data_IF_707621388242
#
_entry.id   IF_707621388242
#
_cell.length_a   1.000
_cell.length_b   1.000
_cell.length_c   1.000
_cell.angle_alpha   90.00
_cell.angle_beta   90.00
_cell.angle_gamma   90.00
#
_symmetry.space_group_name_H-M   'P 1'
#
loop_
_entity.id
_entity.type
_entity.pdbx_description
1 polymer ?
#
# COMPACT_ATOMS: atom_id res chain seq x y z
N UNK A 1 6.50 8.99 -12.67
CA UNK A 1 7.04 8.95 -11.67
C UNK A 1 7.50 7.03 -11.34
N UNK A 2 9.01 7.15 -11.25
CA UNK A 2 9.10 4.95 -11.34
C UNK A 2 10.12 5.40 -10.13
N UNK A 3 10.48 5.95 -9.53
CA UNK A 3 10.29 5.98 -7.68
C UNK A 3 9.39 5.23 -6.75
N UNK A 4 10.54 4.80 -5.40
CA UNK A 4 9.55 4.14 -4.53
C UNK A 4 10.02 4.80 -3.64
N UNK A 5 8.62 5.65 -3.21
CA UNK A 5 9.04 6.66 -1.97
C UNK A 5 8.13 5.98 -0.47
N UNK A 6 9.22 6.62 0.23
CA UNK A 6 9.53 5.74 1.97
C UNK A 6 8.77 6.91 2.52
N UNK A 7 7.95 7.21 3.70
CA UNK A 7 7.55 8.30 4.27
C UNK A 7 7.32 7.43 5.91
N UNK A 8 7.87 8.00 7.54
CA UNK A 8 7.45 7.68 8.29
C UNK A 8 6.97 8.74 9.04
N UNK A 9 6.04 9.01 10.24
CA UNK A 9 5.45 9.31 10.86
C UNK A 9 4.27 10.07 9.38
N UNK A 10 3.89 9.44 9.00
CA UNK A 10 2.83 9.60 7.66
C UNK A 10 1.24 10.23 7.66
N UNK A 11 1.04 9.82 8.88
CA UNK A 11 -0.27 10.02 9.75
C UNK A 11 -0.40 10.96 11.10
N UNK A 12 -1.10 12.09 11.15
CA UNK A 12 -1.29 12.61 12.82
C UNK A 12 -1.28 11.46 13.47
N UNK A 13 -0.68 11.80 14.67
CA UNK A 13 -0.34 10.63 15.81
C UNK A 13 -1.77 10.06 16.32
N UNK A 14 -3.20 10.91 16.45
CA UNK A 14 -3.61 10.63 17.08
C UNK A 14 -4.80 9.73 15.70
N UNK A 15 -4.13 9.97 14.59
CA UNK A 15 -5.24 9.28 13.66
C UNK A 15 -4.50 7.81 13.42
N UNK A 16 -3.11 7.99 13.53
CA UNK A 16 -2.34 6.67 13.58
C UNK A 16 -2.60 5.79 14.66
N UNK A 17 -3.03 6.12 15.84
CA UNK A 17 -2.88 5.20 16.97
C UNK A 17 -4.76 4.58 16.80
N UNK A 18 -5.48 5.17 16.08
CA UNK A 18 -6.66 5.28 15.93
C UNK A 18 -6.38 3.62 14.61
N UNK A 19 -6.10 3.77 14.08
CA UNK A 19 -5.84 2.27 12.52
C UNK A 19 -4.81 1.64 13.77
N UNK A 20 -4.25 1.65 14.63
CA UNK A 20 -3.25 0.66 15.71
C UNK A 20 -4.48 -0.16 15.99
N UNK A 21 -5.43 0.88 17.01
CA UNK A 21 -5.97 -0.20 17.57
C UNK A 21 -7.39 -1.06 17.16
N UNK A 22 -7.85 0.14 16.12
CA UNK A 22 -9.25 -0.66 15.46
C UNK A 22 -9.06 -1.52 13.70
N UNK A 23 -7.63 -1.59 13.66
CA UNK A 23 -7.71 -2.58 12.57
C UNK A 23 -8.08 -4.02 12.99
N UNK A 24 -7.12 -4.55 14.67
CA UNK A 24 -7.81 -5.90 15.07
C UNK A 24 -9.56 -6.21 15.15
N UNK A 25 -10.21 -5.33 14.94
CA UNK A 25 -11.89 -5.18 15.41
C UNK A 25 -12.15 -5.32 14.12
N UNK A 26 -11.42 -5.58 12.88
CA UNK A 26 -12.51 -5.60 11.35
C UNK A 26 -12.57 -6.80 11.53
N UNK A 27 -13.32 -7.64 10.73
CA UNK A 27 -14.40 -8.62 9.90
C UNK A 27 -13.06 -8.94 9.16
N UNK A 28 -12.40 -10.47 9.55
CA UNK A 28 -11.29 -11.21 8.57
C UNK A 28 -11.77 -11.90 7.84
N UNK A 29 -11.44 -12.55 6.79
CA UNK A 29 -11.82 -13.89 5.86
C UNK A 29 -11.02 -14.43 5.75
N UNK A 30 -10.59 -15.61 5.73
CA UNK A 30 -9.66 -16.31 5.62
C UNK A 30 -8.78 -16.74 3.90
N UNK A 31 -8.01 -15.97 3.54
CA UNK A 31 -7.37 -16.73 2.05
C UNK A 31 -6.67 -17.75 2.25
N UNK A 32 -7.02 -18.85 1.84
CA UNK A 32 -6.26 -20.01 1.71
C UNK A 32 -4.39 -19.81 1.12
N UNK A 33 -4.67 -18.43 0.11
CA UNK A 33 -3.61 -18.89 -0.79
C UNK A 33 -3.13 -17.32 -1.20
N UNK A 34 -2.02 -16.61 -0.74
CA UNK A 34 -1.96 -15.04 -0.81
C UNK A 34 -2.75 -15.00 -2.33
N UNK A 35 -1.74 -15.99 -3.61
CA UNK A 35 -2.32 -15.92 -4.80
C UNK A 35 -2.98 -17.12 -5.44
N UNK A 36 -3.90 -17.42 -5.78
CA UNK A 36 -4.90 -18.88 -5.70
C UNK A 36 -3.86 -18.55 -7.58
N UNK A 37 -3.77 -19.80 -7.81
CA UNK A 37 -3.48 -20.37 -9.19
C UNK A 37 -2.08 -19.33 -9.85
N UNK A 38 -1.38 -18.90 -8.79
CA UNK A 38 0.10 -18.23 -9.11
C UNK A 38 0.86 -19.03 -10.44
N UNK A 39 0.78 -20.46 -10.98
CA UNK A 39 1.37 -20.72 -11.83
C UNK A 39 1.23 -20.36 -13.27
N UNK A 40 -0.38 -19.73 -13.48
CA UNK A 40 -0.89 -19.27 -14.38
C UNK A 40 -1.29 -18.00 -14.06
N UNK A 41 -0.61 -17.29 -13.34
CA UNK A 41 -1.05 -15.94 -13.68
C UNK A 41 0.51 -14.94 -14.04
N UNK A 42 0.28 -14.72 -15.02
CA UNK A 42 1.42 -14.19 -15.84
C UNK A 42 1.97 -12.62 -15.28
N UNK A 43 1.27 -12.43 -14.50
CA UNK A 43 1.78 -11.44 -12.97
C UNK A 43 2.09 -11.81 -12.01
N UNK A 44 2.72 -13.31 -12.04
CA UNK A 44 3.51 -13.92 -10.39
C UNK A 44 4.67 -14.14 -10.95
N UNK A 45 5.80 -14.25 -9.74
CA UNK A 45 6.77 -15.13 -10.61
C UNK A 45 7.77 -15.99 -9.19
N UNK A 46 7.52 -16.46 -9.29
CA UNK A 46 7.85 -17.58 -7.97
C UNK A 46 8.79 -18.04 -8.20
N UNK A 47 10.22 -18.27 -7.28
CA UNK A 47 11.28 -18.83 -6.76
C UNK A 47 11.47 -19.76 -6.05
N UNK A 48 12.71 -20.04 -5.94
CA UNK A 48 12.91 -21.14 -4.72
C UNK A 48 12.79 -20.15 -3.33
N UNK A 49 12.78 -19.31 -2.91
CA UNK A 49 12.50 -18.50 -1.91
C UNK A 49 11.01 -18.59 -1.34
N UNK A 50 10.25 -18.65 -2.42
CA UNK A 50 8.72 -18.39 -3.08
C UNK A 50 7.83 -19.13 -1.59
N UNK A 51 7.06 -18.58 -0.96
CA UNK A 51 5.88 -19.57 -0.46
C UNK A 51 4.10 -19.04 -0.88
N UNK A 52 3.53 -19.68 -0.53
CA UNK A 52 1.85 -18.84 -0.49
C UNK A 52 1.58 -19.51 0.72
N UNK A 53 1.60 -18.08 1.85
CA UNK A 53 1.00 -18.34 3.21
C UNK A 53 -0.65 -17.75 3.02
N UNK A 54 -1.43 -18.69 4.15
CA UNK A 54 -2.34 -18.29 4.33
C UNK A 54 -2.19 -16.74 5.01
N UNK A 55 -3.35 -16.08 4.44
CA UNK A 55 -3.95 -14.79 4.82
C UNK A 55 -5.19 -14.75 4.91
N UNK A 56 -5.00 -13.51 6.06
CA UNK A 56 -6.27 -12.75 6.40
C UNK A 56 -6.41 -11.85 5.35
N UNK A 57 -8.06 -11.46 5.13
CA UNK A 57 -7.99 -10.42 4.27
C UNK A 57 -9.40 -9.49 4.63
N UNK A 58 -9.57 -8.18 4.83
CA UNK A 58 -10.76 -7.55 5.29
C UNK A 58 -10.90 -6.28 3.88
N UNK A 59 -11.81 -6.99 2.81
CA UNK A 59 -11.93 -5.76 1.95
C UNK A 59 -12.50 -4.67 2.19
N UNK A 60 -12.43 -3.88 1.77
CA UNK A 60 -12.67 -2.73 2.09
C UNK A 60 -13.51 -1.94 1.06
N UNK A 61 -12.86 -1.94 0.01
CA UNK A 61 -13.47 -1.25 -1.49
C UNK A 61 -12.35 -2.36 -2.81
N UNK A 62 -13.49 -2.52 -3.68
CA UNK A 62 -13.29 -2.98 -4.83
C UNK A 62 -13.71 -1.96 -5.61
N UNK A 63 -13.29 -1.46 -7.04
CA UNK A 63 -14.33 -0.62 -8.10
C UNK A 63 -14.83 -1.36 -8.57
N UNK A 64 -13.94 -2.60 -9.00
CA UNK A 64 -14.69 -4.04 -9.81
C UNK A 64 -15.87 -4.61 -9.34
N UNK A 65 -16.58 -4.48 -8.17
CA UNK A 65 -17.29 -5.18 -7.57
C UNK A 65 -18.26 -4.27 -8.55
N UNK A 66 -19.39 -5.20 -8.64
CA UNK A 66 -20.53 -4.57 -9.28
C UNK A 66 -21.61 -4.46 -8.11
N UNK A 67 -21.55 -4.75 -6.81
CA UNK A 67 -22.46 -4.42 -5.82
C UNK A 67 -21.04 -3.49 -4.34
N UNK A 68 -21.43 -2.34 -4.74
CA UNK A 68 -20.62 -1.65 -3.65
C UNK A 68 -20.95 -1.98 -1.95
N UNK A 69 -19.80 -2.78 -1.32
CA UNK A 69 -20.70 -3.01 -0.39
C UNK A 69 -20.29 -1.78 0.62
N UNK A 70 -21.11 -1.07 0.96
CA UNK A 70 -21.14 0.23 2.03
C UNK A 70 -19.77 -0.39 3.65
N UNK A 71 -18.83 -0.03 3.05
CA UNK A 71 -18.15 -0.48 4.04
C UNK A 71 -17.62 0.89 5.27
N UNK A 72 -18.24 0.88 6.53
CA UNK A 72 -18.25 2.01 7.41
C UNK A 72 -16.59 2.33 7.51
N UNK A 73 -15.41 1.48 6.97
CA UNK A 73 -13.66 1.82 7.67
C UNK A 73 -13.88 2.56 6.21
N UNK A 74 -14.41 2.76 5.05
CA UNK A 74 -14.16 3.85 3.48
C UNK A 74 -14.09 4.79 3.82
N UNK A 75 -14.73 5.43 4.04
CA UNK A 75 -14.88 6.59 4.13
C UNK A 75 -13.21 7.51 5.53
N UNK A 76 -13.14 6.85 6.39
CA UNK A 76 -11.94 7.48 7.16
C UNK A 76 -10.62 6.77 6.59
N UNK A 77 -10.53 5.71 6.32
CA UNK A 77 -9.24 4.98 5.52
C UNK A 77 -9.07 6.33 3.72
N UNK A 78 -10.31 6.46 3.00
CA UNK A 78 -9.60 7.34 2.05
C UNK A 78 -9.09 8.61 2.47
N UNK A 79 -9.76 9.14 3.58
CA UNK A 79 -9.16 10.54 4.52
C UNK A 79 -7.68 10.11 4.80
N UNK A 80 -7.51 9.19 5.22
CA UNK A 80 -6.05 8.51 5.72
C UNK A 80 -5.23 8.84 4.23
N UNK A 81 -5.67 8.15 3.38
CA UNK A 81 -5.04 7.58 2.40
C UNK A 81 -4.33 9.43 1.48
N UNK A 82 -5.56 10.35 1.54
CA UNK A 82 -5.23 11.75 0.99
C UNK A 82 -3.93 12.18 1.51
N UNK A 83 -4.04 11.98 2.76
CA UNK A 83 -3.01 12.70 3.84
C UNK A 83 -1.51 12.01 3.37
N UNK A 84 -1.75 11.04 3.52
CA UNK A 84 -0.53 10.31 2.98
C UNK A 84 -0.31 10.55 1.20
N UNK A 85 -0.46 10.33 0.19
CA UNK A 85 -0.58 10.88 -1.04
C UNK A 85 -0.21 12.50 -1.27
N UNK A 86 -0.63 13.08 -0.11
CA UNK A 86 -0.28 14.58 -0.53
C UNK A 86 1.23 14.21 0.36
N UNK A 87 1.08 13.88 1.25
CA UNK A 87 2.37 14.02 2.07
C UNK A 87 3.59 13.40 1.45
N UNK A 88 3.68 12.61 0.18
CA UNK A 88 4.63 12.81 -1.37
C UNK A 88 4.30 13.92 -2.16
N UNK A 89 3.92 14.62 -2.22
CA UNK A 89 3.58 15.97 -2.58
C UNK A 89 2.92 15.75 -4.07
N UNK A 90 1.79 14.27 -4.14
CA UNK A 90 0.92 14.36 -4.85
C UNK A 90 -1.03 14.18 -4.44
N UNK A 91 -1.47 14.29 -5.65
CA UNK A 91 -3.26 14.38 -5.55
C UNK A 91 -3.92 12.64 -5.69
N UNK A 92 -4.42 12.48 -4.93
CA UNK A 92 -5.16 10.86 -5.48
C UNK A 92 -6.72 11.72 -6.10
N UNK A 93 -6.98 10.62 -6.90
CA UNK A 93 -7.68 10.98 -8.17
C UNK A 93 -8.68 9.97 -7.80
N UNK A 94 -8.59 8.63 -7.69
CA UNK A 94 -9.52 7.86 -7.49
C UNK A 94 -8.59 6.32 -6.28
N UNK A 95 -9.39 6.16 -5.64
CA UNK A 95 -9.21 4.92 -4.86
C UNK A 95 -9.85 3.55 -5.45
N UNK A 96 -8.98 2.72 -6.10
CA UNK A 96 -9.19 1.58 -7.16
C UNK A 96 -9.63 0.02 -6.29
N UNK A 97 -8.67 0.02 -5.28
CA UNK A 97 -9.06 -0.96 -4.45
C UNK A 97 -8.20 -0.83 -3.26
N UNK A 98 -9.17 -1.16 -2.16
CA UNK A 98 -8.75 -0.96 -0.28
C UNK A 98 -8.76 -2.11 0.58
N UNK A 99 -7.73 -3.13 1.05
CA UNK A 99 -7.90 -3.76 1.86
C UNK A 99 -6.99 -3.69 3.08
N UNK A 100 -7.22 -4.66 3.91
CA UNK A 100 -6.25 -4.79 5.07
C UNK A 100 -6.15 -6.39 4.90
N UNK A 101 -4.52 -6.81 4.95
CA UNK A 101 -4.39 -7.76 4.79
C UNK A 101 -3.41 -7.89 6.39
N UNK A 102 -3.41 -9.64 6.82
CA UNK A 102 -2.96 -9.80 7.74
C UNK A 102 -1.93 -11.26 7.60
N UNK A 103 -1.18 -11.54 7.93
CA UNK A 103 0.04 -12.37 7.98
C UNK A 103 0.18 -13.09 9.85
N UNK A 104 0.28 -14.16 9.78
CA UNK A 104 0.91 -14.67 11.36
C UNK A 104 2.47 -15.46 10.64
N UNK A 105 3.10 -15.81 11.60
CA UNK A 105 4.07 -16.34 11.71
C UNK A 105 3.67 -18.21 11.11
N UNK A 106 5.05 -18.21 10.07
CA UNK A 106 4.82 -19.37 9.78
C UNK A 106 6.32 -20.08 9.92
N UNK A 107 6.12 -21.60 10.62
CA UNK A 107 6.60 -22.00 10.98
C UNK A 107 8.30 -22.30 10.32
N UNK A 108 7.76 -22.71 9.02
CA UNK A 108 9.00 -23.13 7.96
C UNK A 108 9.29 -21.64 7.39
N UNK A 109 9.12 -20.46 6.98
CA UNK A 109 9.28 -18.97 7.08
C UNK A 109 10.68 -18.86 7.52
N UNK A 110 11.69 -18.53 6.58
CA UNK A 110 13.18 -18.38 7.17
C UNK A 110 13.12 -16.82 6.89
N UNK A 111 14.53 -15.95 7.00
CA UNK A 111 14.69 -15.21 7.15
C UNK A 111 15.25 -14.96 5.40
N UNK A 112 14.97 -13.93 4.70
CA UNK A 112 15.55 -14.16 3.06
C UNK A 112 13.70 -14.62 2.28
N UNK A 113 12.92 -15.81 3.32
CA UNK A 113 12.35 -16.10 2.06
C UNK A 113 10.81 -15.08 1.95
N UNK A 114 9.93 -14.94 1.35
CA UNK A 114 8.79 -13.76 0.56
C UNK A 114 7.70 -14.94 0.46
N UNK A 115 6.61 -14.42 -0.17
CA UNK A 115 5.55 -14.56 -0.40
C UNK A 115 5.45 -14.54 -1.93
N UNK A 116 4.84 -15.42 -3.08
CA UNK A 116 4.70 -14.95 -4.30
C UNK A 116 5.01 -13.80 -5.06
N UNK A 117 6.08 -13.19 -5.04
CA UNK A 117 5.82 -12.01 -6.29
C UNK A 117 5.14 -11.56 -7.01
N UNK A 118 4.31 -10.61 -6.95
CA UNK A 118 3.15 -10.42 -8.10
C UNK A 118 2.73 -8.93 -8.24
N UNK A 119 2.09 -8.39 -9.17
CA UNK A 119 1.58 -7.50 -9.23
C UNK A 119 -0.09 -7.68 -8.78
N UNK A 120 -0.39 -6.48 -8.51
CA UNK A 120 -1.62 -6.32 -7.31
C UNK A 120 -3.07 -6.29 -9.27
N UNK A 121 -3.15 -6.14 -10.32
CA UNK A 121 -3.88 -6.22 -11.37
C UNK A 121 -2.69 -5.91 -12.30
N UNK A 122 -3.10 -6.99 -13.21
CA UNK A 122 -2.55 -7.23 -14.59
C UNK A 122 -3.38 -6.36 -15.81
N UNK A 123 -4.89 -5.62 -15.18
CA UNK A 123 -5.98 -5.06 -16.03
C UNK A 123 -5.30 -3.76 -15.79
N UNK A 124 -4.81 -3.20 -14.49
CA UNK A 124 -4.93 -1.56 -14.43
C UNK A 124 -3.29 -1.18 -14.61
N UNK A 125 -3.14 -0.94 -15.88
CA UNK A 125 -2.27 -0.61 -16.29
C UNK A 125 -1.58 0.62 -15.68
N UNK A 126 -2.01 1.70 -15.48
CA UNK A 126 -1.46 2.73 -14.15
C UNK A 126 -1.99 3.52 -13.12
N UNK A 127 -1.99 2.43 -12.51
CA UNK A 127 -2.28 2.48 -10.72
C UNK A 127 -0.69 2.06 -10.18
N UNK A 128 -1.09 3.57 -9.09
CA UNK A 128 0.13 3.21 -7.66
C UNK A 128 -0.81 2.36 -6.59
N UNK A 129 0.12 2.12 -5.95
CA UNK A 129 0.27 0.92 -4.83
C UNK A 129 1.09 1.63 -3.17
N UNK A 130 0.05 1.72 -2.38
CA UNK A 130 0.33 2.51 -1.34
C UNK A 130 -0.12 1.63 -0.36
N UNK A 131 1.03 1.48 0.50
CA UNK A 131 1.07 0.19 1.80
C UNK A 131 1.41 1.17 2.53
N UNK A 132 0.45 1.17 3.99
CA UNK A 132 0.35 1.52 4.66
C UNK A 132 0.69 0.45 6.11
N UNK A 133 1.71 0.85 7.11
CA UNK A 133 1.76 -0.14 8.28
C UNK A 133 1.51 0.87 9.19
N UNK A 134 0.23 0.05 9.84
CA UNK A 134 -0.63 0.57 11.36
C UNK A 134 0.25 0.14 12.66
N UNK A 135 1.26 -1.05 12.39
CA UNK A 135 2.05 -1.35 13.59
C UNK A 135 3.71 -1.83 12.81
N UNK A 136 4.82 -2.05 14.45
CA UNK A 136 6.05 -2.23 13.69
C UNK A 136 5.79 -3.91 13.34
N UNK A 137 6.59 -4.32 12.55
CA UNK A 137 6.52 -6.02 12.35
C UNK A 137 8.35 -6.50 11.17
N UNK A 138 7.98 -7.48 11.84
CA UNK A 138 9.51 -8.14 10.77
C UNK A 138 9.42 -8.83 9.86
N UNK A 139 8.28 -8.69 9.58
CA UNK A 139 7.62 -9.25 8.14
C UNK A 139 7.79 -8.42 6.92
N UNK A 140 8.52 -8.50 5.81
CA UNK A 140 9.31 -7.42 5.38
C UNK A 140 8.13 -6.96 3.63
N UNK A 141 8.22 -5.99 3.07
CA UNK A 141 7.75 -5.79 2.21
C UNK A 141 8.91 -5.72 1.22
N UNK A 142 8.88 -6.35 0.07
CA UNK A 142 10.27 -6.60 -0.94
C UNK A 142 9.71 -5.99 -2.30
N UNK A 143 10.33 -5.21 -2.65
CA UNK A 143 10.20 -4.51 -4.13
C UNK A 143 11.43 -5.32 -5.05
N UNK A 144 10.75 -5.32 -6.13
CA UNK A 144 11.51 -5.65 -7.16
C UNK A 144 12.08 -4.77 -8.61
N UNK A 145 13.60 -5.08 -9.04
CA UNK A 145 13.88 -4.43 -10.01
C UNK A 145 12.89 -4.69 -11.43
N UNK A 146 12.20 -5.85 -11.30
CA UNK A 146 11.54 -5.75 -12.69
C UNK A 146 10.08 -5.20 -12.51
N UNK A 147 9.77 -5.45 -14.16
CA UNK A 147 8.35 -4.37 -14.12
C UNK A 147 7.85 -5.36 -15.30
N UNK A 148 6.20 -5.67 -14.43
CA UNK A 148 5.27 -6.34 -15.37
C UNK A 148 5.12 -5.92 -16.76
N UNK A 149 5.38 -6.89 -17.93
CA UNK A 149 4.90 -6.31 -18.95
C UNK A 149 4.60 -7.56 -19.60
N UNK A 150 3.19 -7.55 -20.27
CA UNK A 150 1.85 -8.36 -20.70
C UNK A 150 2.42 -9.16 -22.04
N UNK A 151 3.50 -8.91 -22.42
CA UNK A 151 4.37 -9.44 -23.72
C UNK A 151 5.49 -10.42 -22.85
N UNK A 152 5.77 -10.35 -22.07
CA UNK A 152 6.90 -10.88 -21.33
C UNK A 152 6.89 -11.08 -19.66
N UNK A 153 6.86 -12.14 -19.46
CA UNK A 153 6.81 -12.48 -18.22
C UNK A 153 8.44 -12.53 -17.78
N UNK A 154 8.89 -11.72 -16.41
CA UNK A 154 10.48 -12.07 -16.73
C UNK A 154 10.80 -13.29 -15.92
N UNK A 155 11.64 -13.76 -16.56
CA UNK A 155 12.17 -15.57 -16.07
C UNK A 155 12.40 -15.35 -13.87
N UNK A 156 12.95 -14.06 -13.69
CA UNK A 156 13.81 -14.05 -12.53
C UNK A 156 13.69 -12.32 -12.10
N UNK A 157 13.22 -12.44 -10.72
CA UNK A 157 13.27 -11.30 -10.42
C UNK A 157 14.32 -10.68 -8.88
N UNK A 158 15.17 -9.58 -9.28
CA UNK A 158 16.14 -9.24 -8.27
C UNK A 158 15.20 -7.92 -7.74
N UNK A 159 15.82 -7.94 -6.13
CA UNK A 159 15.29 -7.31 -5.28
C UNK A 159 16.12 -6.04 -4.86
N UNK A 160 15.01 -4.91 -5.43
CA UNK A 160 15.58 -3.94 -5.59
C UNK A 160 15.52 -3.01 -4.43
N UNK A 161 14.39 -3.51 -3.29
CA UNK A 161 14.46 -2.94 -2.01
C UNK A 161 13.53 -3.17 -0.78
N UNK A 162 14.11 -3.89 0.66
CA UNK A 162 13.13 -4.22 1.24
C UNK A 162 12.90 -3.15 2.08
N UNK A 163 11.71 -3.24 2.75
CA UNK A 163 11.22 -2.33 3.72
C UNK A 163 10.35 -3.06 5.09
N UNK A 164 10.94 -3.06 5.99
CA UNK A 164 10.86 -3.56 6.87
C UNK A 164 9.40 -2.86 7.84
N UNK A 165 8.19 -3.36 7.80
CA UNK A 165 7.04 -2.49 8.61
C UNK A 165 7.72 -1.63 10.05
N UNK A 166 7.32 -0.11 9.61
CA UNK A 166 7.15 0.76 10.73
C UNK A 166 5.94 0.99 11.16
N UNK A 167 5.81 1.59 12.31
CA UNK A 167 4.17 2.18 12.67
C UNK A 167 4.28 3.43 12.15
N UNK A 168 3.25 3.60 11.58
CA UNK A 168 3.35 4.76 10.94
C UNK A 168 3.97 4.92 10.05
N UNK A 169 4.26 4.60 8.87
CA UNK A 169 5.08 4.87 8.05
C UNK A 169 4.22 4.33 6.59
N UNK A 170 4.45 4.52 5.39
CA UNK A 170 3.67 3.94 4.40
C UNK A 170 5.44 4.11 3.27
N UNK A 171 4.58 3.42 2.28
CA UNK A 171 5.80 3.25 0.79
C UNK A 171 4.78 3.21 -0.44
N UNK A 172 4.74 4.30 -1.49
CA UNK A 172 4.18 4.78 -2.45
C UNK A 172 4.88 4.25 -3.71
N UNK A 173 4.71 3.24 -4.51
CA UNK A 173 5.19 3.09 -6.07
C UNK A 173 4.20 3.05 -7.08
N UNK A 174 4.75 2.41 -8.37
CA UNK A 174 3.80 1.79 -9.79
C UNK A 174 3.34 0.56 -9.33
N UNK A 175 2.16 0.23 -9.90
CA UNK A 175 1.47 -0.49 -9.67
C UNK A 175 1.75 -1.90 -10.46
N UNK A 176 2.80 -1.42 -11.76
CA UNK A 176 3.43 -2.76 -12.35
C UNK A 176 4.24 -3.13 -11.87
N UNK A 177 5.25 -2.67 -10.62
CA UNK A 177 6.53 -3.27 -9.97
C UNK A 177 6.10 -4.79 -9.41
N UNK A 178 6.56 -5.73 -9.56
CA UNK A 178 6.46 -7.00 -8.64
C UNK A 178 6.95 -6.35 -7.47
N UNK A 179 6.53 -6.77 -6.92
CA UNK A 179 6.29 -6.82 -5.19
C UNK A 179 5.84 -8.07 -4.42
N UNK A 180 6.63 -8.46 -3.06
CA UNK A 180 5.96 -9.61 -2.20
C UNK A 180 5.80 -8.86 -1.13
N UNK A 181 5.71 -9.80 -0.04
CA UNK A 181 4.97 -9.84 1.81
C UNK A 181 5.97 -10.91 2.26
N UNK A 182 6.51 -10.41 3.20
CA UNK A 182 7.68 -11.96 3.91
C UNK A 182 6.24 -12.26 4.99
N UNK A 183 6.07 -13.18 5.85
CA UNK A 183 5.81 -13.64 7.14
C UNK A 183 6.65 -13.26 8.28
N UNK A 184 6.04 -12.60 9.29
CA UNK A 184 6.91 -12.49 10.82
C UNK A 184 7.63 -13.40 10.81
N UNK A 185 8.82 -13.30 11.51
CA UNK A 185 9.36 -14.69 12.62
C UNK A 185 9.23 -14.47 13.64
N UNK A 186 9.23 -12.96 14.39
CA UNK A 186 9.46 -12.58 16.06
C UNK A 186 8.56 -12.38 16.35
N UNK A 187 7.67 -11.38 15.84
CA UNK A 187 6.24 -10.31 15.39
C UNK A 187 5.21 -11.68 15.27
N UNK A 188 4.41 -11.45 16.09
CA UNK A 188 3.13 -12.24 16.37
C UNK A 188 2.38 -12.08 15.12
N UNK A 189 2.10 -10.56 14.38
CA UNK A 189 1.31 -10.48 13.27
C UNK A 189 1.77 -9.91 12.43
N UNK A 190 2.00 -9.89 11.25
CA UNK A 190 2.03 -8.35 10.44
C UNK A 190 0.64 -7.99 9.46
N UNK A 191 0.96 -6.48 9.30
CA UNK A 191 -0.77 -5.99 9.58
C UNK A 191 -0.71 -4.83 8.44
N UNK A 192 -0.80 -4.57 7.35
CA UNK A 192 -1.04 -3.88 6.07
C UNK A 192 -2.45 -3.43 5.83
N UNK A 193 -2.08 -2.26 5.55
CA UNK A 193 -3.51 -1.30 4.95
C UNK A 193 -2.90 -1.41 3.43
N UNK A 194 -3.26 -2.17 2.43
CA UNK A 194 -3.03 -2.43 0.91
C UNK A 194 -3.88 -1.55 -0.03
N UNK A 195 -3.50 -0.35 -0.91
CA UNK A 195 -4.10 0.30 -1.50
C UNK A 195 -3.67 0.13 -2.98
N UNK A 196 -4.67 0.47 -3.59
CA UNK A 196 -4.44 0.49 -5.58
C UNK A 196 -4.80 2.08 -5.82
N UNK A 197 -4.18 3.09 -5.82
CA UNK A 197 -4.70 4.44 -6.35
C UNK A 197 -4.40 4.95 -7.63
N UNK A 198 -5.48 5.54 -8.53
CA UNK A 198 -4.86 6.55 -9.35
C UNK A 198 -4.55 7.99 -8.73
N UNK A 199 -3.80 8.77 -9.28
CA UNK A 199 -2.80 10.35 -9.11
C UNK A 199 -3.42 11.14 -10.00
N UNK A 200 -3.69 12.27 -9.93
CA UNK A 200 -3.85 12.95 -10.72
C UNK A 200 -2.44 13.49 -11.73
N UNK A 201 -2.79 13.95 -13.17
CA UNK A 201 -2.13 14.20 -13.93
C UNK A 201 -1.15 15.41 -13.77
N UNK A 202 0.07 16.16 -13.69
CA UNK A 202 0.15 17.43 -13.39
C UNK A 202 0.01 17.77 -12.08
N UNK A 203 -0.11 17.41 -11.24
CA UNK A 203 0.52 18.01 -9.70
C UNK A 203 1.86 17.94 -9.64
N UNK A 204 2.77 18.59 -9.86
CA UNK A 204 4.13 18.86 -9.92
C UNK A 204 4.36 20.01 -8.36
N UNK A 205 5.10 19.83 -7.83
CA UNK A 205 5.43 20.81 -6.87
C UNK A 205 5.50 22.17 -7.10
N UNK A 206 5.50 22.59 -8.21
CA UNK A 206 5.33 24.05 -8.85
C UNK A 206 4.31 24.63 -8.46
N UNK A 207 3.06 24.01 -8.32
CA UNK A 207 1.76 24.49 -7.79
C UNK A 207 1.26 24.73 -6.35
N UNK A 208 2.35 24.08 -5.33
CA UNK A 208 2.40 24.71 -3.89
C UNK A 208 2.64 26.38 -4.10
N UNK A 209 3.64 27.05 -4.81
CA UNK A 209 3.81 28.31 -4.27
C UNK A 209 3.05 29.24 -4.98
N UNK A 210 1.37 28.57 -6.14
CA UNK A 210 0.22 29.45 -6.65
C UNK A 210 -0.66 29.79 -5.38
N UNK A 211 -0.60 28.76 -4.97
CA UNK A 211 -2.02 29.24 -3.72
C UNK A 211 -1.66 30.21 -2.66
N UNK A 212 -1.76 31.69 -2.84
CA UNK A 212 -1.52 32.76 -1.96
C UNK A 212 -2.25 32.43 -1.36
N UNK A 213 -1.88 31.84 0.60
CA UNK A 213 -2.11 32.30 1.23
C UNK A 213 -3.78 33.33 1.59
N UNK A 214 -4.85 33.06 1.89
CA UNK A 214 -5.71 33.99 1.52
C UNK A 214 -6.07 34.85 2.93
N UNK A 215 -4.95 34.45 4.04
CA UNK A 215 -5.09 35.13 5.22
C UNK A 215 -4.23 36.39 5.13
N UNK A 216 -3.04 36.37 4.10
CA UNK A 216 -1.83 37.63 3.92
C UNK A 216 -2.31 38.76 3.46
N UNK A 217 -2.88 39.34 3.97
CA UNK A 217 -3.70 40.93 3.69
C UNK A 217 -5.04 41.68 3.99
N UNK A 218 -4.70 41.67 5.55
CA UNK A 218 -5.12 42.68 6.00
C UNK A 218 -4.85 43.56 7.07
N UNK A 219 -3.71 44.53 6.82
CA UNK A 219 -3.18 45.37 7.61
C UNK A 219 -4.57 46.33 7.48
N UNK A 220 -5.29 46.44 8.93
CA UNK A 220 -6.04 47.28 9.11
C UNK A 220 -4.92 48.66 9.52
N UNK A 221 -5.08 49.77 9.03
CA UNK A 221 -4.37 50.69 9.56
C UNK A 221 -5.33 51.60 9.97
N UNK A 222 -5.65 51.80 11.18
CA UNK A 222 -6.02 52.54 12.14
C UNK A 222 -5.37 53.82 11.57
N UNK A 223 -6.86 54.86 11.23
CA UNK A 223 -6.93 55.98 11.45
C UNK A 223 -7.29 56.35 12.91
N UNK A 224 -6.45 57.57 13.30
CA UNK A 224 -6.86 58.30 14.48
C UNK A 224 -8.00 59.46 14.01
#
# INVERSE_FOLDING_TARGET
>A
MDEILYKENCLPSNVAQSFSTNIYRLGYIIAKDILPNQHKNIGCVPDDNTYNSVQMVHRVYNHIDQRPQVNPALEPMTYALNIMVEGFGYKMKDVLRLKVNMLQPHPDFKPGNYNTPHIDDEKMAEHFVLIYYPIDCDGDTYLFNEKFNKLKKPEKLTIHKRITPKANSCVLFKGNRFHASSNPIKSEMRIIINCNISLLENYSETNRNTEKDPFKGTNIEGKD
#
